data_IF_580157932746
#
_entry.id   IF_580157932746
#
_cell.length_a   1.000
_cell.length_b   1.000
_cell.length_c   1.000
_cell.angle_alpha   90.00
_cell.angle_beta   90.00
_cell.angle_gamma   90.00
#
_symmetry.space_group_name_H-M   'P 1'
#
loop_
_entity.id
_entity.type
_entity.pdbx_description
1 polymer ?
#
# COMPACT_ATOMS: atom_id res chain seq x y z
N UNK A 1 27.64 14.01 -0.37
CA UNK A 1 26.97 13.85 -1.78
C UNK A 1 25.52 13.85 -1.32
N UNK A 2 24.67 14.68 -1.34
CA UNK A 2 23.09 13.93 -0.90
C UNK A 2 22.44 14.81 -2.64
N UNK A 3 22.24 13.50 -3.24
CA UNK A 3 21.21 13.37 -4.87
C UNK A 3 20.06 13.59 -3.90
N UNK A 4 19.47 14.92 -4.13
CA UNK A 4 18.01 14.99 -3.43
C UNK A 4 16.83 13.99 -4.44
N UNK A 5 16.22 14.01 -3.22
CA UNK A 5 15.40 12.69 -3.54
C UNK A 5 14.17 13.39 -5.14
N UNK A 6 14.09 13.15 -6.13
CA UNK A 6 13.24 13.03 -7.19
C UNK A 6 11.95 11.67 -7.46
N UNK A 7 11.05 12.67 -7.01
CA UNK A 7 9.68 11.73 -7.83
C UNK A 7 9.81 10.75 -8.76
N UNK A 8 10.12 11.48 -9.85
CA UNK A 8 10.24 10.39 -11.32
C UNK A 8 11.53 10.03 -11.32
N UNK A 9 12.27 9.41 -10.11
CA UNK A 9 13.66 8.50 -10.33
C UNK A 9 13.33 7.85 -9.19
N UNK A 10 13.01 7.91 -8.01
CA UNK A 10 12.73 7.34 -6.86
C UNK A 10 11.42 6.14 -6.55
N UNK A 11 10.77 6.67 -7.16
CA UNK A 11 9.59 6.02 -6.92
C UNK A 11 9.65 4.74 -7.95
N UNK A 12 9.96 3.87 -8.36
CA UNK A 12 10.25 2.59 -9.40
C UNK A 12 8.40 2.34 -9.60
N UNK A 13 8.09 2.03 -8.20
CA UNK A 13 6.43 0.89 -8.60
C UNK A 13 5.65 1.75 -9.17
N UNK A 14 5.50 3.29 -9.15
CA UNK A 14 4.87 4.29 -9.55
C UNK A 14 5.37 3.90 -11.17
N UNK A 15 6.48 4.28 -11.31
CA UNK A 15 6.79 4.49 -12.67
C UNK A 15 6.60 3.23 -13.58
N UNK A 16 6.69 2.04 -12.82
CA UNK A 16 6.16 0.80 -13.59
C UNK A 16 4.61 0.78 -13.96
N UNK A 17 3.92 1.05 -13.03
CA UNK A 17 2.32 1.18 -13.34
C UNK A 17 2.49 2.40 -14.13
N UNK A 18 2.79 3.81 -14.24
CA UNK A 18 1.92 4.39 -15.11
C UNK A 18 2.86 4.11 -16.59
N UNK A 19 3.59 3.27 -16.31
CA UNK A 19 4.09 3.15 -18.05
C UNK A 19 3.57 1.46 -18.79
N UNK A 20 2.99 1.40 -17.67
CA UNK A 20 2.81 -0.28 -17.68
C UNK A 20 0.54 -0.30 -18.13
N UNK A 21 0.25 -1.38 -19.10
CA UNK A 21 -1.13 -1.44 -19.27
C UNK A 21 -1.86 -2.29 -18.25
N UNK A 22 -3.28 -1.75 -18.23
CA UNK A 22 -3.99 -2.58 -17.44
C UNK A 22 -3.83 -4.08 -17.39
N UNK A 23 -3.89 -4.49 -16.41
CA UNK A 23 -4.25 -6.03 -16.78
C UNK A 23 -5.43 -6.56 -16.17
N UNK A 24 -6.47 -7.32 -17.03
CA UNK A 24 -7.96 -7.85 -16.11
C UNK A 24 -7.65 -8.61 -15.61
N UNK A 25 -8.34 -8.52 -14.28
CA UNK A 25 -8.07 -9.95 -13.04
C UNK A 25 -7.35 -9.76 -12.29
N UNK A 26 -6.86 -8.48 -12.00
CA UNK A 26 -5.40 -8.36 -11.23
C UNK A 26 -6.42 -7.77 -9.78
N UNK A 27 -5.71 -8.07 -8.67
CA UNK A 27 -6.31 -7.59 -7.71
C UNK A 27 -5.03 -7.11 -7.02
N UNK A 28 -5.23 -6.38 -5.46
CA UNK A 28 -4.36 -5.49 -5.26
C UNK A 28 -4.45 -5.36 -3.49
N UNK A 29 -3.65 -6.07 -2.57
CA UNK A 29 -4.01 -6.23 -0.87
C UNK A 29 -2.75 -5.18 -0.50
N UNK A 30 -3.12 -3.76 0.17
CA UNK A 30 -2.33 -3.21 0.18
C UNK A 30 -2.09 -2.35 1.68
N UNK A 31 -1.16 -2.64 2.77
CA UNK A 31 -1.13 -1.92 3.90
C UNK A 31 -0.12 -0.87 4.27
N UNK A 32 -0.10 -0.09 5.70
CA UNK A 32 0.33 0.63 6.06
C UNK A 32 0.37 0.98 7.65
N UNK A 33 1.34 0.73 8.28
CA UNK A 33 1.41 1.57 9.86
C UNK A 33 1.42 2.76 9.94
N UNK A 34 0.43 3.64 10.79
CA UNK A 34 1.00 5.23 11.11
C UNK A 34 2.40 5.37 11.50
N UNK A 35 3.07 4.24 12.57
CA UNK A 35 4.03 4.22 13.03
C UNK A 35 5.22 3.18 12.36
N UNK A 36 5.32 2.55 10.91
CA UNK A 36 5.89 2.31 10.23
C UNK A 36 7.33 2.96 10.07
N UNK A 37 7.60 4.51 10.00
CA UNK A 37 9.11 4.87 9.87
C UNK A 37 8.72 6.51 10.66
N UNK A 38 9.25 7.04 10.36
CA UNK A 38 9.18 8.17 10.91
C UNK A 38 9.50 9.39 9.55
N UNK A 39 9.72 9.19 8.27
CA UNK A 39 9.68 9.91 7.06
C UNK A 39 8.95 10.59 6.75
N UNK A 40 8.79 11.89 6.28
CA UNK A 40 7.96 12.94 6.26
C UNK A 40 8.59 13.78 4.98
N UNK A 41 8.83 13.42 3.76
CA UNK A 41 9.28 14.20 3.20
C UNK A 41 8.93 15.43 2.24
N UNK A 42 7.51 15.81 2.33
CA UNK A 42 6.59 16.58 1.78
C UNK A 42 5.92 17.87 2.90
N UNK A 43 6.38 17.15 4.42
CA UNK A 43 6.37 18.23 5.73
C UNK A 43 4.49 18.12 5.76
N UNK A 44 3.84 16.97 5.71
CA UNK A 44 2.27 17.18 5.69
C UNK A 44 1.86 16.60 6.81
N UNK A 45 2.92 15.87 7.96
CA UNK A 45 2.38 15.32 9.15
C UNK A 45 1.84 13.81 8.69
N UNK A 46 2.02 13.27 8.04
CA UNK A 46 2.00 11.95 7.44
C UNK A 46 3.11 11.38 6.54
N UNK A 47 3.37 9.98 7.49
CA UNK A 47 4.46 8.96 7.28
C UNK A 47 4.84 8.91 5.30
N UNK A 48 5.96 9.06 5.08
CA UNK A 48 6.18 8.78 3.29
C UNK A 48 5.88 7.04 3.21
N UNK A 49 5.56 6.18 3.29
CA UNK A 49 5.15 4.74 3.56
C UNK A 49 3.80 4.45 3.15
N UNK A 50 2.84 5.48 4.14
CA UNK A 50 0.96 5.78 3.97
C UNK A 50 1.17 7.13 2.94
N UNK A 51 2.00 8.03 2.11
CA UNK A 51 1.81 9.00 0.98
C UNK A 51 2.41 8.00 0.00
N UNK A 52 3.12 7.54 -0.16
CA UNK A 52 3.73 6.17 -1.07
C UNK A 52 3.09 5.06 -1.49
N UNK A 53 1.99 4.67 -0.71
CA UNK A 53 1.40 3.89 -0.84
C UNK A 53 -0.38 4.16 -1.22
N UNK A 54 -0.74 5.63 -0.91
CA UNK A 54 -2.07 6.70 -1.44
C UNK A 54 -1.19 6.73 -3.31
N UNK A 55 -0.50 7.20 -3.12
CA UNK A 55 0.38 7.59 -4.20
C UNK A 55 0.27 6.62 -5.28
N UNK A 56 0.16 5.34 -5.35
CA UNK A 56 0.06 4.09 -5.39
C UNK A 56 -1.67 3.79 -6.19
N UNK A 57 -2.14 3.94 -5.39
CA UNK A 57 -3.43 3.60 -5.31
C UNK A 57 -3.80 4.45 -6.27
N UNK A 58 -3.40 5.91 -6.43
CA UNK A 58 -4.00 6.61 -7.27
C UNK A 58 -3.35 6.24 -8.97
N UNK A 59 -2.12 5.73 -8.61
CA UNK A 59 -1.39 5.20 -10.51
C UNK A 59 -2.86 4.36 -10.30
N UNK A 60 -3.21 3.10 -10.11
CA UNK A 60 -3.32 2.10 -10.42
C UNK A 60 -5.15 2.42 -11.03
N UNK A 61 -5.96 3.26 -9.88
CA UNK A 61 -6.92 3.75 -10.47
C UNK A 61 -6.69 4.43 -11.62
N UNK A 62 -6.07 5.55 -11.74
CA UNK A 62 -5.91 5.67 -13.37
C UNK A 62 -5.50 4.76 -14.41
N UNK A 63 -5.12 3.44 -14.08
CA UNK A 63 -5.62 2.61 -14.78
C UNK A 63 -6.77 1.62 -14.96
N UNK A 64 -7.64 2.31 -13.83
CA UNK A 64 -8.85 1.43 -14.09
C UNK A 64 -9.25 0.76 -13.19
N UNK A 65 -8.18 0.50 -12.34
CA UNK A 65 -8.74 -0.21 -10.93
C UNK A 65 -9.55 0.36 -10.21
N UNK A 66 -10.13 -0.67 -9.37
CA UNK A 66 -11.59 -0.11 -8.52
C UNK A 66 -11.34 -0.48 -6.96
N UNK A 67 -11.08 0.81 -5.93
CA UNK A 67 -11.35 0.53 -4.40
C UNK A 67 -12.12 0.06 -4.18
N UNK A 68 -12.44 -0.96 -3.49
CA UNK A 68 -13.31 -2.03 -2.95
C UNK A 68 -13.70 -3.26 -3.80
N UNK A 69 -13.14 -3.12 -5.01
CA UNK A 69 -12.94 -4.59 -5.85
C UNK A 69 -12.04 -5.03 -6.15
N UNK A 70 -10.66 -4.49 -6.74
CA UNK A 70 -9.38 -4.59 -7.43
C UNK A 70 -8.91 -4.44 -6.47
N UNK A 71 -9.04 -3.18 -5.17
CA UNK A 71 -7.97 -2.56 -4.37
C UNK A 71 -8.45 -2.45 -3.22
N UNK A 72 -7.55 -3.01 -2.05
CA UNK A 72 -7.97 -3.23 -0.98
C UNK A 72 -6.85 -2.75 -0.32
N UNK A 73 -7.36 -1.18 0.54
CA UNK A 73 -5.89 -1.08 1.45
C UNK A 73 -6.47 -0.94 2.92
N UNK A 74 -5.75 -1.30 3.76
CA UNK A 74 -6.02 -1.04 5.10
C UNK A 74 -4.48 -0.52 5.97
N UNK A 75 -5.11 0.66 6.43
CA UNK A 75 -4.44 1.68 7.45
C UNK A 75 -4.44 0.79 8.68
N UNK A 76 -3.17 0.64 9.70
CA UNK A 76 -3.01 0.24 10.85
C UNK A 76 -2.49 1.14 12.06
N UNK A 77 -3.62 1.75 12.90
CA UNK A 77 -3.12 2.56 13.56
C UNK A 77 -2.85 2.11 14.61
N UNK A 78 -1.06 2.38 15.01
CA UNK A 78 -0.10 2.39 15.78
C UNK A 78 0.47 1.63 15.47
N UNK A 79 0.67 0.92 14.12
CA UNK A 79 0.98 -0.29 13.33
C UNK A 79 2.61 0.21 12.78
N UNK A 80 3.18 -0.52 13.55
CA UNK A 80 5.29 -0.54 12.79
C UNK A 80 5.48 -1.60 11.84
N UNK A 81 6.90 -1.09 11.57
CA UNK A 81 7.49 -2.08 10.58
C UNK A 81 8.24 -3.53 11.29
N UNK A 82 7.20 -4.48 11.44
CA UNK A 82 7.31 -5.44 12.46
C UNK A 82 6.47 -7.01 12.20
N UNK A 83 6.90 -7.54 12.94
CA UNK A 83 6.25 -8.79 12.29
C UNK A 83 5.21 -8.94 13.38
N UNK A 84 4.65 -8.58 14.78
CA UNK A 84 3.26 -8.28 15.46
C UNK A 84 2.76 -7.51 14.72
N UNK A 85 2.36 -6.34 13.80
CA UNK A 85 1.75 -5.33 13.13
C UNK A 85 1.14 -6.49 12.31
N UNK A 86 2.49 -7.14 11.16
CA UNK A 86 2.06 -8.08 10.12
C UNK A 86 0.94 -9.24 10.30
N UNK A 87 0.98 -9.47 11.68
CA UNK A 87 0.63 -11.14 12.04
C UNK A 87 -0.73 -10.33 12.64
N UNK A 88 -1.40 -8.81 13.19
CA UNK A 88 -2.80 -8.69 13.33
C UNK A 88 -3.49 -8.19 11.82
N UNK A 89 -2.33 -8.02 10.92
CA UNK A 89 -2.84 -7.75 9.40
C UNK A 89 -3.67 -9.27 8.82
N UNK A 90 -2.25 -10.30 8.80
CA UNK A 90 -2.65 -11.57 8.27
C UNK A 90 -3.80 -12.28 8.01
N UNK A 91 -4.62 -12.04 9.00
CA UNK A 91 -6.18 -13.00 8.85
C UNK A 91 -6.76 -11.94 8.12
N UNK A 92 -7.06 -10.90 8.11
CA UNK A 92 -7.09 -9.77 7.28
C UNK A 92 -7.28 -10.16 5.95
N UNK A 93 -5.96 -10.15 5.29
CA UNK A 93 -5.48 -10.53 3.97
C UNK A 93 -6.12 -11.70 3.48
N UNK A 94 -5.96 -12.95 4.55
CA UNK A 94 -6.48 -14.21 3.98
C UNK A 94 -7.63 -14.55 4.38
N UNK A 95 -8.55 -13.86 4.66
CA UNK A 95 -10.41 -13.77 4.64
C UNK A 95 -10.33 -12.96 3.30
N UNK A 96 -9.56 -11.70 2.73
CA UNK A 96 -9.58 -11.06 1.35
C UNK A 96 -9.37 -12.13 0.35
N UNK A 97 -8.04 -12.94 0.76
CA UNK A 97 -7.31 -13.83 -0.47
C UNK A 97 -7.77 -14.66 -1.17
N UNK A 98 -8.65 -15.43 0.00
CA UNK A 98 -9.14 -16.81 0.07
C UNK A 98 -10.82 -17.11 0.83
N UNK A 99 -11.58 -15.90 1.01
CA UNK A 99 -12.92 -15.97 1.15
C UNK A 99 -13.16 -16.89 2.18
N UNK A 100 -11.86 -17.27 3.53
CA UNK A 100 -11.81 -17.92 4.19
C UNK A 100 -12.76 -17.40 5.38
N UNK A 101 -14.27 -17.83 5.60
CA UNK A 101 -14.66 -17.30 6.94
C UNK A 101 -14.00 -18.19 8.23
N UNK A 102 -14.04 -17.40 9.48
CA UNK A 102 -14.06 -17.88 10.68
C UNK A 102 -14.03 -19.26 11.27
N UNK A 103 -12.93 -19.75 10.33
CA UNK A 103 -12.54 -21.75 11.37
C UNK A 103 -12.98 -21.61 13.01
N UNK A 104 -14.10 -21.61 13.31
CA UNK A 104 -14.20 -21.64 14.61
C UNK A 104 -13.17 -23.06 15.10
N UNK A 105 -12.33 -22.70 16.48
CA UNK A 105 -11.43 -24.40 16.45
C UNK A 105 -11.88 -24.32 17.67
#
# INVERSE_FOLDING_TARGET
>A
MNRGYRDDRDRIIHHVIRKGDKREGLQFWLEAGTDDETGDRNHNGVIDSIDDTIDLIHELENKGYEQGKDIQFLLVRGGEHNQSTWGEVMPHFLKWAFGISNVTV
#
